data_IF_991144135173
#
_entry.id   IF_991144135173
#
_cell.length_a   1.000
_cell.length_b   1.000
_cell.length_c   1.000
_cell.angle_alpha   90.00
_cell.angle_beta   90.00
_cell.angle_gamma   90.00
#
_symmetry.space_group_name_H-M   'P 1'
#
loop_
_entity.id
_entity.type
_entity.pdbx_description
1 polymer ?
#
# COMPACT_ATOMS: atom_id res chain seq x y z
N UNK A 1 -32.99 59.23 45.99
CA UNK A 1 -32.15 59.48 47.18
C UNK A 1 -31.08 59.95 47.01
N UNK A 2 -30.35 61.59 47.04
CA UNK A 2 -29.24 61.59 46.56
C UNK A 2 -28.22 61.47 47.38
N UNK A 3 -26.80 60.87 47.33
CA UNK A 3 -25.81 61.21 47.70
C UNK A 3 -24.58 61.58 46.80
N UNK A 4 -23.59 62.45 47.10
CA UNK A 4 -22.64 63.27 46.68
C UNK A 4 -21.53 62.83 47.44
N UNK A 5 -20.68 61.54 46.89
CA UNK A 5 -18.72 62.25 47.52
C UNK A 5 -18.21 62.42 46.45
N UNK A 6 -17.42 63.28 45.98
CA UNK A 6 -15.91 63.69 46.43
C UNK A 6 -15.08 63.11 46.47
N UNK A 7 -14.18 64.02 45.55
CA UNK A 7 -13.01 63.38 45.01
C UNK A 7 -11.43 62.68 45.87
N UNK A 8 -10.86 62.28 45.51
CA UNK A 8 -9.53 61.46 45.81
C UNK A 8 -8.54 61.89 45.03
N UNK A 9 -7.66 62.42 44.89
CA UNK A 9 -6.27 62.23 43.95
C UNK A 9 -5.68 61.53 44.63
N UNK A 10 -4.92 60.57 43.69
CA UNK A 10 -3.65 59.80 44.33
C UNK A 10 -2.81 59.84 43.21
N UNK A 11 -1.88 60.83 43.43
CA UNK A 11 -0.66 61.16 42.57
C UNK A 11 0.47 59.98 42.55
N UNK A 12 0.76 59.16 41.93
CA UNK A 12 1.80 58.37 42.62
C UNK A 12 2.44 57.26 42.08
N UNK A 13 3.27 57.50 41.22
CA UNK A 13 4.59 56.92 40.66
C UNK A 13 4.28 56.02 39.20
N UNK A 14 4.82 56.81 38.07
CA UNK A 14 5.76 56.26 36.88
C UNK A 14 6.17 55.28 37.14
N UNK A 15 5.95 54.09 36.70
CA UNK A 15 6.91 52.93 36.42
C UNK A 15 6.40 52.05 35.02
N UNK A 16 7.24 52.81 33.72
CA UNK A 16 7.22 51.99 32.59
C UNK A 16 6.54 50.20 32.34
N UNK A 17 5.27 49.87 32.80
CA UNK A 17 4.99 48.64 32.60
C UNK A 17 5.10 48.35 31.31
N UNK A 18 6.08 47.88 31.28
CA UNK A 18 6.72 47.03 29.91
C UNK A 18 5.38 45.94 29.84
N UNK A 19 4.57 46.49 28.93
CA UNK A 19 4.05 45.65 27.68
C UNK A 19 4.52 44.40 27.43
N UNK A 20 4.60 43.46 27.93
CA UNK A 20 5.18 41.94 27.07
C UNK A 20 4.10 41.65 26.57
N UNK A 21 3.78 42.04 25.07
CA UNK A 21 3.03 41.46 24.41
C UNK A 21 3.75 40.43 23.93
N UNK A 22 2.97 38.95 24.44
CA UNK A 22 3.66 37.82 24.09
C UNK A 22 3.20 37.57 22.46
N UNK A 23 4.69 37.56 21.80
CA UNK A 23 4.52 37.47 20.78
C UNK A 23 4.17 35.92 20.03
N UNK A 24 3.24 35.25 20.79
CA UNK A 24 3.03 33.81 20.68
C UNK A 24 1.66 33.36 21.22
N UNK A 25 0.58 34.81 21.28
CA UNK A 25 -0.98 34.50 21.29
C UNK A 25 -1.40 34.22 19.43
N UNK A 26 -1.03 33.06 19.38
CA UNK A 26 -1.31 32.40 17.90
C UNK A 26 -2.76 31.95 17.99
N UNK A 27 -3.96 33.03 17.92
CA UNK A 27 -5.08 32.33 17.84
C UNK A 27 -5.33 31.19 17.16
N UNK A 28 -4.66 29.56 16.99
CA UNK A 28 -5.12 28.68 16.56
C UNK A 28 -6.38 28.48 16.11
N UNK A 29 -6.69 29.12 14.97
CA UNK A 29 -7.96 28.99 14.12
C UNK A 29 -8.54 27.51 14.49
N UNK A 30 -9.27 26.94 14.81
CA UNK A 30 -9.84 25.31 15.35
C UNK A 30 -10.83 25.42 14.23
N UNK A 31 -10.47 25.73 12.56
CA UNK A 31 -11.02 25.26 11.87
C UNK A 31 -10.79 23.87 11.31
N UNK A 32 -11.99 23.04 11.15
CA UNK A 32 -11.57 21.48 10.37
C UNK A 32 -10.97 20.51 11.00
N UNK A 33 -11.38 20.18 12.32
CA UNK A 33 -11.07 18.56 12.16
C UNK A 33 -11.99 17.55 12.03
N UNK A 34 -11.82 17.59 10.49
CA UNK A 34 -12.39 16.46 9.85
C UNK A 34 -11.52 15.08 10.60
N UNK A 35 -11.54 14.67 11.42
CA UNK A 35 -11.12 12.86 11.70
C UNK A 35 -10.95 12.10 10.63
N UNK A 36 -9.95 12.24 10.05
CA UNK A 36 -9.52 11.00 8.99
C UNK A 36 -8.53 10.06 9.71
N UNK A 37 -9.93 8.56 9.77
CA UNK A 37 -9.48 7.50 10.37
C UNK A 37 -8.27 6.60 9.18
N UNK A 38 -8.02 5.38 9.40
CA UNK A 38 -6.60 5.21 9.44
C UNK A 38 -6.17 4.73 7.65
N UNK A 39 -6.96 5.05 6.94
CA UNK A 39 -6.43 5.08 5.47
C UNK A 39 -7.12 5.91 4.18
N UNK A 40 -6.64 6.90 3.79
CA UNK A 40 -6.89 7.98 2.23
C UNK A 40 -6.60 6.85 1.32
N UNK A 41 -7.38 5.93 0.69
CA UNK A 41 -7.29 5.54 -0.45
C UNK A 41 -6.51 6.96 -1.54
N UNK A 42 -6.09 6.46 -2.47
CA UNK A 42 -5.83 7.28 -3.47
C UNK A 42 -7.15 8.06 -4.64
N UNK A 43 -6.72 9.13 -4.68
CA UNK A 43 -7.65 9.99 -4.71
C UNK A 43 -8.30 10.09 -6.47
N UNK A 44 -7.00 9.57 -7.34
CA UNK A 44 -6.75 9.61 -8.75
C UNK A 44 -6.15 8.88 -9.06
N UNK A 45 -6.66 7.83 -10.47
CA UNK A 45 -5.76 6.72 -11.04
C UNK A 45 -4.39 7.12 -11.32
N UNK A 46 -3.98 7.93 -11.19
CA UNK A 46 -2.04 8.36 -11.43
C UNK A 46 -1.49 8.01 -10.16
N UNK A 47 -2.24 8.33 -8.90
CA UNK A 47 -1.73 8.18 -7.39
C UNK A 47 -2.22 6.33 -6.96
N UNK A 48 -3.17 5.74 -7.63
CA UNK A 48 -3.48 4.52 -7.74
C UNK A 48 -2.20 3.55 -7.89
N UNK A 49 -2.10 3.89 -9.23
CA UNK A 49 -0.91 3.29 -10.17
C UNK A 49 0.10 3.23 -9.72
N UNK A 50 0.49 4.07 -9.19
CA UNK A 50 2.01 4.66 -8.14
C UNK A 50 1.84 3.82 -7.40
N UNK A 51 0.85 3.68 -6.26
CA UNK A 51 1.24 2.81 -5.12
C UNK A 51 1.33 2.00 -5.08
N UNK A 52 0.26 1.73 -6.33
CA UNK A 52 0.03 -0.29 -6.55
C UNK A 52 1.75 -0.65 -7.17
N UNK A 53 2.30 0.43 -8.37
CA UNK A 53 3.76 0.00 -8.53
C UNK A 53 4.64 -0.12 -7.74
N UNK A 54 4.84 0.81 -6.60
CA UNK A 54 5.90 0.74 -5.47
C UNK A 54 5.17 -0.55 -4.76
N UNK A 55 4.50 -0.77 -3.97
CA UNK A 55 4.05 -1.91 -3.07
C UNK A 55 4.66 -3.53 -4.54
N UNK A 56 4.10 -3.69 -5.68
CA UNK A 56 4.47 -4.43 -6.68
C UNK A 56 5.80 -4.55 -6.32
N UNK A 57 6.90 -4.01 -6.64
CA UNK A 57 8.01 -3.87 -6.70
C UNK A 57 8.67 -4.32 -5.08
N UNK A 58 7.79 -4.28 -3.89
CA UNK A 58 8.54 -4.44 -2.92
C UNK A 58 8.04 -5.79 -2.66
N UNK A 59 7.38 -6.23 -2.92
CA UNK A 59 6.71 -7.88 -2.50
C UNK A 59 7.32 -8.67 -3.79
N UNK A 60 7.70 -7.90 -4.80
CA UNK A 60 7.85 -8.93 -5.95
C UNK A 60 9.88 -9.14 -5.46
N UNK A 61 10.05 -7.81 -5.13
CA UNK A 61 12.01 -7.91 -4.47
C UNK A 61 12.04 -9.05 -3.00
N UNK A 62 11.24 -8.35 -2.22
CA UNK A 62 10.85 -9.45 -1.01
C UNK A 62 10.79 -10.98 -1.12
N UNK A 63 9.77 -11.45 -2.21
CA UNK A 63 9.55 -12.34 -2.33
C UNK A 63 11.21 -13.24 -3.06
N UNK A 64 11.70 -12.70 -4.23
CA UNK A 64 12.72 -13.05 -4.77
C UNK A 64 14.35 -13.28 -3.80
N UNK A 65 14.49 -11.92 -2.55
CA UNK A 65 14.98 -12.08 -1.62
C UNK A 65 15.37 -13.64 -0.34
N UNK A 66 13.52 -13.82 -0.59
CA UNK A 66 13.47 -14.61 0.67
C UNK A 66 13.66 -15.95 -0.07
N UNK A 67 13.11 -16.36 -1.38
CA UNK A 67 13.10 -17.48 -2.23
C UNK A 67 14.78 -17.85 -2.41
N UNK A 68 15.67 -16.78 -2.35
CA UNK A 68 17.19 -16.74 -2.37
C UNK A 68 17.64 -17.16 -1.23
N UNK A 69 17.70 -16.50 0.08
CA UNK A 69 18.08 -16.46 1.00
C UNK A 69 18.04 -17.71 2.35
N UNK A 70 16.11 -17.55 1.98
CA UNK A 70 15.71 -18.26 3.52
C UNK A 70 15.17 -19.84 2.85
N UNK A 71 14.69 -20.15 1.25
CA UNK A 71 14.33 -21.16 0.91
C UNK A 71 15.29 -22.56 0.66
N UNK A 72 14.98 -23.53 1.37
CA UNK A 72 15.33 -24.72 0.86
C UNK A 72 15.07 -25.87 0.53
N UNK A 73 15.42 -26.09 -0.76
CA UNK A 73 14.49 -26.95 -1.78
C UNK A 73 14.88 -28.65 -1.01
N UNK A 74 15.31 -29.11 -0.47
CA UNK A 74 15.25 -30.22 0.83
C UNK A 74 14.84 -30.29 1.86
N UNK A 75 14.78 -29.02 2.48
CA UNK A 75 13.69 -29.11 3.34
C UNK A 75 12.66 -27.94 3.61
N UNK A 76 11.92 -28.31 2.38
CA UNK A 76 10.63 -26.80 2.57
C UNK A 76 9.54 -26.73 3.21
N UNK A 77 9.77 -26.32 4.76
CA UNK A 77 8.80 -26.33 6.00
C UNK A 77 8.39 -25.27 5.31
N UNK A 78 8.91 -24.25 4.55
CA UNK A 78 8.41 -22.75 4.99
C UNK A 78 8.33 -22.43 3.21
N UNK A 79 7.14 -22.39 2.81
CA UNK A 79 6.94 -21.71 1.48
C UNK A 79 7.19 -20.17 1.56
N UNK A 80 8.03 -19.85 0.60
CA UNK A 80 8.46 -18.16 0.52
C UNK A 80 7.30 -17.52 0.05
N UNK A 81 6.61 -17.73 -1.10
CA UNK A 81 5.19 -16.98 -1.15
C UNK A 81 4.17 -17.42 0.26
N UNK A 82 4.20 -18.58 0.85
CA UNK A 82 3.23 -18.29 2.02
C UNK A 82 3.38 -17.52 3.36
N UNK A 83 4.84 -17.00 3.03
CA UNK A 83 5.04 -16.82 4.52
C UNK A 83 4.71 -14.85 4.45
N UNK A 84 3.99 -14.44 3.14
CA UNK A 84 3.51 -12.96 2.49
C UNK A 84 2.30 -13.50 2.61
N UNK A 85 1.64 -14.28 2.76
CA UNK A 85 0.15 -14.34 2.68
C UNK A 85 -0.49 -13.42 3.79
N UNK A 86 0.03 -14.08 5.32
CA UNK A 86 -0.65 -12.82 6.56
C UNK A 86 -0.24 -11.22 5.86
N UNK A 87 0.46 -10.87 5.27
CA UNK A 87 1.08 -9.53 5.00
C UNK A 87 0.10 -9.44 4.24
N UNK A 88 -0.42 -10.29 3.19
CA UNK A 88 -2.01 -9.80 2.25
C UNK A 88 -2.92 -9.48 2.99
N UNK A 89 -3.63 -10.21 4.06
CA UNK A 89 -4.28 -10.72 5.03
C UNK A 89 -4.36 -9.05 5.94
N UNK A 90 -3.01 -8.37 6.26
CA UNK A 90 -3.23 -7.57 6.99
C UNK A 90 -3.12 -6.01 6.39
N UNK A 91 -2.53 -5.90 4.91
CA UNK A 91 -3.52 -5.05 3.80
C UNK A 91 -4.90 -4.58 4.01
N UNK A 92 -5.08 -6.25 3.32
CA UNK A 92 -6.55 -5.90 3.53
C UNK A 92 -7.57 -5.04 4.87
N UNK A 93 -7.11 -5.52 5.86
CA UNK A 93 -7.33 -4.87 7.31
C UNK A 93 -7.26 -3.92 7.13
N UNK A 94 -6.11 -3.16 7.04
CA UNK A 94 -5.56 -2.10 7.59
C UNK A 94 -6.07 -0.65 6.21
N UNK A 95 -5.96 -1.07 5.27
CA UNK A 95 -5.95 -0.60 4.31
C UNK A 95 -6.93 -0.66 3.05
N UNK A 96 -7.65 -1.95 3.36
CA UNK A 96 -8.55 -2.32 2.21
C UNK A 96 -8.30 -2.38 0.72
N UNK A 97 -7.08 -3.03 0.80
CA UNK A 97 -6.23 -3.18 -0.55
C UNK A 97 -5.64 -4.62 -0.17
N UNK A 98 -6.74 -5.48 -1.48
CA UNK A 98 -6.29 -6.72 -2.20
C UNK A 98 -4.71 -7.28 -2.28
N UNK A 99 -4.22 -8.25 -2.16
CA UNK A 99 -3.11 -9.30 -2.87
C UNK A 99 -3.40 -9.82 -3.11
N UNK A 100 -3.03 -10.70 -4.27
CA UNK A 100 -3.27 -11.72 -4.94
C UNK A 100 -2.03 -12.59 -5.69
N UNK A 101 -2.02 -13.38 -5.41
CA UNK A 101 -0.97 -14.35 -6.26
C UNK A 101 -1.53 -14.59 -8.15
N UNK A 102 -0.84 -14.56 -8.46
CA UNK A 102 -0.99 -15.24 -9.85
C UNK A 102 -0.32 -16.22 -10.89
N UNK A 103 -0.92 -17.30 -11.41
CA UNK A 103 -0.03 -17.72 -12.28
C UNK A 103 -0.55 -17.62 -13.32
N UNK A 104 0.78 -17.71 -14.22
CA UNK A 104 0.16 -16.84 -15.66
C UNK A 104 0.78 -18.22 -16.68
N UNK A 105 2.37 -18.71 -16.72
CA UNK A 105 3.05 -19.94 -17.64
C UNK A 105 3.14 -20.46 -16.89
N UNK A 106 3.02 -20.86 -15.70
CA UNK A 106 4.03 -22.04 -15.04
C UNK A 106 2.86 -22.70 -14.49
N UNK A 107 3.04 -23.82 -13.50
CA UNK A 107 2.23 -24.95 -13.61
C UNK A 107 1.58 -24.77 -11.89
N UNK A 108 0.67 -24.82 -12.22
CA UNK A 108 -0.33 -24.34 -10.65
C UNK A 108 0.11 -25.33 -9.84
N UNK A 109 0.51 -24.63 -8.85
CA UNK A 109 0.79 -25.29 -7.34
C UNK A 109 0.40 -24.81 -6.17
N UNK A 110 -0.55 -23.71 -6.57
CA UNK A 110 -1.77 -23.73 -5.70
C UNK A 110 -2.97 -23.22 -6.33
N UNK A 111 -3.81 -23.75 -6.17
CA UNK A 111 -5.33 -23.45 -6.98
C UNK A 111 -6.10 -22.23 -6.91
N UNK A 112 -5.25 -22.21 -6.03
CA UNK A 112 -6.12 -20.46 -4.92
C UNK A 112 -5.24 -19.35 -6.32
N UNK A 113 -4.17 -19.37 -6.66
CA UNK A 113 -3.46 -18.49 -7.85
C UNK A 113 -4.02 -18.47 -8.84
N UNK A 114 -5.06 -19.48 -9.61
CA UNK A 114 -5.68 -19.64 -10.46
C UNK A 114 -6.47 -18.49 -10.95
N UNK A 115 -6.55 -17.42 -12.17
CA UNK A 115 -7.09 -16.58 -12.59
C UNK A 115 -8.40 -16.71 -12.16
N UNK A 116 -9.53 -16.37 -11.73
CA UNK A 116 -10.63 -15.95 -11.13
C UNK A 116 -11.64 -15.44 -12.12
N UNK A 117 -11.34 -13.67 -11.82
CA UNK A 117 -11.89 -12.56 -12.34
C UNK A 117 -11.65 -12.19 -13.89
N UNK A 118 -12.42 -11.95 -14.71
CA UNK A 118 -12.21 -10.60 -15.94
C UNK A 118 -10.91 -10.18 -16.05
N UNK A 119 -10.56 -9.81 -15.40
CA UNK A 119 -9.59 -8.49 -15.15
C UNK A 119 -7.81 -9.68 -14.86
N UNK A 120 -8.33 -10.59 -14.18
CA UNK A 120 -7.06 -11.55 -13.74
C UNK A 120 -6.96 -12.32 -14.96
N UNK A 121 -8.33 -13.14 -15.94
CA UNK A 121 -8.09 -13.05 -17.25
C UNK A 121 -6.97 -12.67 -18.16
N UNK A 122 -7.40 -11.16 -18.30
CA UNK A 122 -6.73 -10.50 -18.91
C UNK A 122 -5.20 -10.12 -18.73
N UNK A 123 -5.50 -10.08 -17.47
CA UNK A 123 -3.59 -9.96 -17.07
C UNK A 123 -2.57 -11.07 -17.52
N UNK A 124 -3.35 -12.24 -17.01
CA UNK A 124 -2.75 -13.82 -17.53
C UNK A 124 -2.04 -13.48 -18.93
N UNK A 125 -3.46 -12.99 -19.93
CA UNK A 125 -3.07 -12.98 -21.36
C UNK A 125 -1.96 -12.19 -21.63
N UNK A 126 -2.11 -10.58 -21.28
CA UNK A 126 -0.97 -9.64 -21.05
C UNK A 126 0.35 -9.88 -20.65
N UNK A 127 0.62 -10.64 -19.22
CA UNK A 127 1.64 -10.62 -18.75
C UNK A 127 2.48 -12.32 -19.57
N UNK A 128 1.72 -12.87 -20.44
CA UNK A 128 2.17 -13.92 -20.90
C UNK A 128 2.88 -13.73 -22.06
N UNK A 129 2.87 -12.43 -22.56
CA UNK A 129 3.44 -11.32 -23.90
C UNK A 129 4.36 -10.99 -23.58
N UNK A 130 4.84 -10.89 -22.20
CA UNK A 130 6.12 -9.85 -21.72
C UNK A 130 5.34 -8.39 -21.75
N UNK A 131 4.55 -8.24 -21.41
CA UNK A 131 4.35 -6.82 -20.74
C UNK A 131 4.55 -6.58 -19.60
N UNK A 132 4.96 -5.27 -19.15
CA UNK A 132 5.42 -5.06 -17.89
C UNK A 132 4.27 -4.59 -16.59
N UNK A 133 3.36 -5.02 -17.01
CA UNK A 133 2.02 -4.97 -16.43
C UNK A 133 0.39 -4.88 -16.92
N UNK A 134 -0.43 -5.15 -16.32
CA UNK A 134 -1.73 -4.98 -16.65
C UNK A 134 -2.25 -3.79 -15.68
N UNK A 135 -3.17 -2.87 -15.92
CA UNK A 135 -4.26 -2.35 -15.33
C UNK A 135 -5.60 -2.40 -15.74
N UNK A 136 -6.47 -1.89 -14.97
CA UNK A 136 -8.07 -2.00 -15.35
C UNK A 136 -8.29 -1.04 -14.17
N UNK A 137 -9.50 -0.17 -14.54
CA UNK A 137 -10.23 0.87 -13.21
C UNK A 137 -11.62 1.08 -13.76
N UNK A 138 -12.58 1.01 -12.79
CA UNK A 138 -13.96 0.44 -13.07
C UNK A 138 -14.54 -0.22 -11.77
N UNK A 139 -15.93 0.55 -11.50
CA UNK A 139 -16.62 0.07 -10.18
C UNK A 139 -15.61 0.28 -8.93
N UNK A 140 -15.51 1.99 -8.72
CA UNK A 140 -15.25 2.56 -8.06
C UNK A 140 -13.39 1.32 -7.51
N UNK A 141 -12.79 0.40 -7.95
CA UNK A 141 -11.49 -0.13 -8.02
C UNK A 141 -10.54 0.08 -9.17
N UNK A 142 -8.88 0.92 -8.63
CA UNK A 142 -8.20 0.47 -9.44
C UNK A 142 -7.14 -1.63 -8.85
N UNK A 143 -7.32 -1.70 -10.37
CA UNK A 143 -6.61 -2.93 -10.44
C UNK A 143 -5.28 -3.03 -11.09
N UNK A 144 -4.36 -3.36 -10.62
CA UNK A 144 -2.68 -3.93 -11.68
C UNK A 144 -2.10 -5.05 -11.35
N UNK A 145 -1.77 -5.45 -11.84
CA UNK A 145 -0.73 -7.12 -12.06
C UNK A 145 0.14 -6.52 -12.49
N UNK A 146 1.37 -7.26 -11.95
CA UNK A 146 2.64 -7.39 -12.44
C UNK A 146 3.44 -8.64 -12.61
N UNK A 147 4.00 -8.70 -13.78
CA UNK A 147 4.51 -10.15 -13.79
C UNK A 147 5.84 -10.26 -13.08
N UNK A 148 5.82 -12.27 -12.16
CA UNK A 148 6.96 -12.35 -11.01
C UNK A 148 8.10 -12.80 -12.11
N UNK A 149 9.29 -12.69 -12.43
CA UNK A 149 9.89 -13.91 -13.36
C UNK A 149 10.30 -14.71 -12.40
N UNK A 150 10.17 -15.71 -13.08
CA UNK A 150 10.71 -17.22 -12.43
C UNK A 150 11.84 -17.62 -12.85
N UNK A 151 13.00 -17.52 -12.32
CA UNK A 151 14.26 -17.82 -12.62
C UNK A 151 14.62 -19.61 -12.86
N UNK A 152 15.53 -20.04 -13.28
CA UNK A 152 15.96 -21.22 -13.45
C UNK A 152 15.70 -22.21 -11.86
N UNK A 153 16.69 -21.65 -11.15
CA UNK A 153 15.95 -22.22 -10.07
C UNK A 153 14.55 -22.46 -9.27
N UNK A 154 13.49 -21.18 -9.46
CA UNK A 154 12.18 -21.09 -9.52
C UNK A 154 11.58 -22.29 -10.30
N UNK A 155 12.14 -22.84 -11.34
CA UNK A 155 11.36 -23.51 -11.96
C UNK A 155 11.52 -25.30 -11.13
N UNK A 156 12.51 -25.50 -10.27
CA UNK A 156 12.28 -27.14 -9.89
C UNK A 156 10.91 -27.12 -9.31
N UNK A 157 9.93 -25.78 -8.96
CA UNK A 157 8.87 -26.36 -7.95
C UNK A 157 7.55 -25.74 -8.81
N UNK A 158 7.69 -25.01 -9.71
CA UNK A 158 6.90 -24.32 -10.75
C UNK A 158 7.00 -24.89 -11.88
N UNK A 159 7.39 -25.84 -12.25
CA UNK A 159 7.23 -26.97 -13.36
C UNK A 159 7.72 -28.32 -13.32
N UNK A 160 6.68 -28.97 -13.08
CA UNK A 160 6.52 -30.47 -12.35
C UNK A 160 7.27 -31.29 -13.60
N UNK A 161 7.01 -31.11 -15.05
CA UNK A 161 8.01 -31.73 -15.84
C UNK A 161 9.09 -31.03 -16.79
N UNK A 162 9.61 -30.36 -16.29
CA UNK A 162 10.17 -29.05 -17.10
C UNK A 162 11.63 -30.16 -17.89
N UNK A 163 10.88 -29.43 -19.25
CA UNK A 163 12.16 -30.11 -20.00
C UNK A 163 12.91 -28.50 -20.77
N UNK A 164 12.82 -27.81 -20.29
CA UNK A 164 13.61 -26.45 -20.93
C UNK A 164 14.00 -25.21 -19.58
N UNK A 165 15.06 -24.42 -19.35
CA UNK A 165 15.25 -23.92 -18.10
C UNK A 165 15.14 -22.19 -18.88
N UNK A 166 14.44 -21.98 -19.62
CA UNK A 166 13.69 -21.06 -19.98
C UNK A 166 12.35 -20.23 -18.92
N UNK A 167 12.58 -19.00 -18.44
CA UNK A 167 11.90 -18.60 -17.85
C UNK A 167 10.63 -18.61 -18.05
N UNK A 168 9.54 -18.17 -16.78
CA UNK A 168 8.33 -18.34 -16.50
C UNK A 168 7.95 -16.98 -15.84
N UNK A 169 6.53 -17.19 -16.36
CA UNK A 169 5.67 -15.81 -15.15
C UNK A 169 4.98 -16.71 -14.28
N UNK A 170 4.93 -15.86 -13.35
CA UNK A 170 3.52 -15.81 -12.51
C UNK A 170 3.35 -14.23 -12.13
N UNK A 171 2.11 -13.69 -11.45
CA UNK A 171 2.46 -12.34 -11.46
C UNK A 171 1.59 -12.69 -9.49
N UNK A 172 2.00 -11.12 -9.59
CA UNK A 172 1.36 -10.13 -8.20
C UNK A 172 -0.29 -9.40 -8.70
N UNK A 173 -1.40 -9.51 -7.94
CA UNK A 173 -2.43 -8.59 -8.43
C UNK A 173 -2.59 -7.76 -6.79
N UNK A 174 -3.13 -6.97 -7.53
CA UNK A 174 -2.91 -5.67 -6.64
C UNK A 174 -4.60 -4.74 -6.56
N UNK A 175 -5.36 -4.90 -5.63
CA UNK A 175 -7.07 -3.84 -6.11
C UNK A 175 -6.47 -3.13 -5.04
N UNK A 176 -7.02 -1.48 -5.58
CA UNK A 176 -7.12 -0.92 -4.46
C UNK A 176 -8.29 -0.24 -4.63
N UNK A 177 -9.29 0.32 -3.64
CA UNK A 177 -10.58 1.16 -3.75
C UNK A 177 -10.07 2.22 -3.87
N UNK A 178 -11.05 2.51 -4.57
CA UNK A 178 -11.23 4.41 -5.55
C UNK A 178 -12.20 5.28 -5.07
N UNK A 179 -12.24 6.22 -4.72
CA UNK A 179 -13.75 6.81 -4.49
C UNK A 179 -14.40 7.39 -5.66
#
# INVERSE_FOLDING_TARGET
MRWIFSACWIVGLLGPTVLWIDPFALEVNQEDQTESGPYQGPATVKEARSRAFLMYELINGSLQVMHRDLFDDETPSAIPSSSLDDVFVEMKKSFQVELRWLTVDADVVNVDHQAKTEFEKKAVRELAKGTSYSENVGEGLYQFAGPIRLASQCLKCHVKNRTNTNPRTSGLVITIPMP
#
